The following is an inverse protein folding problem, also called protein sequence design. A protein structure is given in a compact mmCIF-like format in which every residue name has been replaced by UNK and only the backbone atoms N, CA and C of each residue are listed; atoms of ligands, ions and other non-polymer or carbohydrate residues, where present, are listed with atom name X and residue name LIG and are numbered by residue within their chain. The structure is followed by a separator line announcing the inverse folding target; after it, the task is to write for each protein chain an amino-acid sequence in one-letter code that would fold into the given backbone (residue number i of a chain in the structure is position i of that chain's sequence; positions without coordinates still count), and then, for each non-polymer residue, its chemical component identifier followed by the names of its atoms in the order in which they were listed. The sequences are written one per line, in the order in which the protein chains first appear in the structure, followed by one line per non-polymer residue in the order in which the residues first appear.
data_IF_891006834736
#
_entry.id   IF_891006834736
#
_cell.length_a   1.000
_cell.length_b   1.000
_cell.length_c   1.000
_cell.angle_alpha   90.00
_cell.angle_beta   90.00
_cell.angle_gamma   90.00
#
_symmetry.space_group_name_H-M   'P 1'
#
loop_
_entity.id
_entity.type
_entity.pdbx_description
1 polymer ?
#
# COMPACT_ATOMS: atom_id res chain seq x y z
N UNK A 1 -11.71 -7.79 -16.66
CA UNK A 1 -12.12 -7.87 -15.45
C UNK A 1 -13.33 -6.91 -16.08
N UNK A 2 -14.53 -7.09 -15.62
CA UNK A 2 -15.55 -5.92 -16.11
C UNK A 2 -15.28 -4.36 -15.15
N UNK A 3 -15.54 -3.42 -15.73
CA UNK A 3 -15.17 -2.22 -15.21
C UNK A 3 -15.48 -2.10 -13.81
N UNK A 4 -16.49 -2.12 -13.43
CA UNK A 4 -16.53 -2.36 -11.76
C UNK A 4 -15.84 -2.64 -10.42
N UNK A 5 -15.41 -4.25 -11.19
CA UNK A 5 -14.08 -4.67 -10.74
C UNK A 5 -12.39 -3.81 -10.96
N UNK A 6 -12.43 -3.33 -11.60
CA UNK A 6 -11.15 -2.97 -12.41
C UNK A 6 -11.36 -1.69 -11.10
N UNK A 7 -12.16 -0.57 -10.76
CA UNK A 7 -12.70 0.42 -9.72
C UNK A 7 -12.51 -0.17 -8.59
N UNK A 8 -13.13 -1.20 -8.31
CA UNK A 8 -12.93 -1.51 -7.01
C UNK A 8 -11.79 -1.76 -6.34
N UNK A 9 -11.03 -2.39 -7.29
CA UNK A 9 -9.51 -2.65 -7.25
C UNK A 9 -8.77 -1.33 -7.05
N UNK A 10 -8.93 -0.11 -7.65
CA UNK A 10 -7.99 1.24 -8.11
C UNK A 10 -8.34 1.93 -6.88
N UNK A 11 -9.77 1.49 -6.41
CA UNK A 11 -10.50 2.50 -4.96
C UNK A 11 -9.05 2.10 -3.33
N UNK A 12 -9.76 0.23 -4.00
CA UNK A 12 -9.02 -0.20 -2.67
C UNK A 12 -7.06 -0.01 -2.45
N UNK A 13 -6.94 0.02 -3.66
CA UNK A 13 -5.06 0.15 -4.01
C UNK A 13 -5.39 1.77 -3.20
N UNK A 14 -5.55 2.71 -3.29
CA UNK A 14 -5.28 3.75 -3.07
C UNK A 14 -6.23 4.31 -1.90
N UNK A 15 -6.76 3.68 -0.88
CA UNK A 15 -6.89 3.44 0.36
C UNK A 15 -5.59 2.85 1.61
N UNK A 16 -5.03 1.79 0.91
CA UNK A 16 -4.49 1.12 1.14
C UNK A 16 -2.86 2.11 1.02
N UNK A 17 -3.03 2.90 0.28
CA UNK A 17 -1.61 4.06 -0.40
C UNK A 17 -1.59 5.04 0.94
N UNK A 18 -2.79 5.17 1.05
CA UNK A 18 -3.33 6.72 2.00
C UNK A 18 -3.10 6.29 3.43
N UNK A 19 -3.29 4.83 3.80
CA UNK A 19 -3.23 4.15 5.16
C UNK A 19 -1.65 3.82 5.19
N UNK A 20 -0.99 3.58 4.12
CA UNK A 20 0.79 3.24 4.14
C UNK A 20 1.14 4.57 4.33
N UNK A 21 0.91 5.92 3.64
CA UNK A 21 1.45 6.89 3.96
C UNK A 21 1.04 7.49 4.78
N UNK A 22 -0.18 7.53 5.75
CA UNK A 22 -0.49 7.72 7.38
C UNK A 22 0.88 7.03 8.21
N UNK A 23 0.91 5.83 8.47
CA UNK A 23 1.68 5.17 9.25
C UNK A 23 3.23 5.69 8.97
N UNK A 24 3.86 6.12 7.81
CA UNK A 24 4.87 6.77 7.37
C UNK A 24 5.60 7.61 8.12
N UNK A 25 4.26 8.71 8.07
CA UNK A 25 4.30 10.10 8.28
C UNK A 25 3.79 9.92 10.30
N UNK A 26 3.27 8.93 10.70
CA UNK A 26 3.41 8.53 12.23
C UNK A 26 4.49 8.08 12.61
N UNK A 27 5.79 7.46 11.89
CA UNK A 27 6.79 7.43 12.12
C UNK A 27 7.97 8.12 12.29
N UNK A 28 8.02 9.44 11.72
CA UNK A 28 8.76 10.38 10.86
C UNK A 28 7.88 11.59 12.21
N UNK A 29 6.98 11.51 12.68
CA UNK A 29 6.53 13.08 13.22
C UNK A 29 6.83 12.80 14.71
N UNK A 30 6.52 11.68 15.27
CA UNK A 30 6.10 11.23 16.78
C UNK A 30 7.63 11.09 17.16
N UNK A 31 8.78 11.31 16.90
CA UNK A 31 10.15 11.00 17.05
C UNK A 31 10.25 9.90 18.26
N UNK A 32 9.57 8.41 17.69
CA UNK A 32 9.21 7.89 18.50
C UNK A 32 10.32 6.81 18.59
N UNK A 33 10.68 6.57 19.93
CA UNK A 33 11.59 5.17 20.39
C UNK A 33 11.29 4.34 21.04
N UNK A 34 11.68 2.86 20.54
CA UNK A 34 11.37 1.91 21.28
C UNK A 34 10.24 0.72 20.44
N UNK A 35 9.01 0.72 21.46
CA UNK A 35 7.91 -0.37 20.67
C UNK A 35 7.02 -0.10 19.82
N UNK A 36 6.68 1.65 20.26
CA UNK A 36 5.98 2.61 19.52
C UNK A 36 6.21 2.66 18.21
N UNK A 37 7.53 2.79 18.01
CA UNK A 37 8.35 2.38 16.53
C UNK A 37 8.26 1.80 16.08
N UNK A 38 8.64 0.19 16.45
CA UNK A 38 8.47 -0.96 16.27
C UNK A 38 6.88 -1.23 15.59
N UNK A 39 5.82 -0.78 16.17
CA UNK A 39 4.50 -0.90 16.14
C UNK A 39 3.93 -0.28 14.70
N UNK A 40 4.35 1.04 14.50
CA UNK A 40 3.99 2.12 13.27
C UNK A 40 4.66 1.21 11.88
N UNK A 41 6.00 0.51 12.16
CA UNK A 41 6.62 -0.11 11.40
C UNK A 41 6.30 -1.05 10.70
N UNK A 42 5.34 -1.89 11.78
CA UNK A 42 4.91 -3.18 11.49
C UNK A 42 3.30 -2.72 10.89
N UNK A 43 2.59 -1.50 11.32
CA UNK A 43 1.71 -1.29 10.69
C UNK A 43 2.11 -0.87 9.15
N UNK A 44 3.05 -0.03 8.85
CA UNK A 44 3.68 0.15 7.40
C UNK A 44 4.05 -1.09 6.42
N UNK A 45 4.73 -2.17 7.51
CA UNK A 45 4.78 -3.21 6.28
C UNK A 45 3.72 -3.77 6.16
N UNK A 46 2.52 -3.95 6.91
CA UNK A 46 1.20 -5.01 6.98
C UNK A 46 0.61 -4.50 5.44
N UNK A 47 0.51 -3.25 5.44
CA UNK A 47 -0.02 -2.16 4.05
C UNK A 47 0.88 -2.17 3.19
N UNK A 48 2.04 -2.27 3.33
CA UNK A 48 2.62 -2.66 1.88
C UNK A 48 2.67 -4.13 1.51
N UNK A 49 2.40 -4.87 2.56
CA UNK A 49 2.45 -6.56 1.80
C UNK A 49 1.07 -6.55 1.40
N UNK A 50 -0.13 -5.94 1.94
CA UNK A 50 -1.58 -6.13 0.80
C UNK A 50 -1.07 -5.18 -0.19
N UNK A 51 -0.69 -4.13 -0.34
CA UNK A 51 -0.67 -3.93 -1.90
C UNK A 51 -0.05 -4.98 -2.52
N UNK A 52 1.50 -5.00 -2.34
CA UNK A 52 2.26 -6.57 -3.08
C UNK A 52 0.97 -7.21 -3.19
N UNK A 53 0.61 -8.28 -2.90
CA UNK A 53 -0.33 -9.16 -2.68
C UNK A 53 -1.76 -9.22 -3.74
N UNK A 54 -1.98 -7.47 -3.41
CA UNK A 54 -3.20 -7.51 -4.56
C UNK A 54 -2.10 -7.28 -5.92
N UNK A 55 -1.19 -6.79 -6.48
CA UNK A 55 -0.26 -6.70 -7.54
C UNK A 55 -0.15 -8.11 -7.92
N UNK A 56 0.27 -8.90 -7.27
CA UNK A 56 0.65 -10.04 -7.61
C UNK A 56 -0.44 -10.58 -8.12
N UNK A 57 -1.81 -10.40 -7.60
CA UNK A 57 -3.02 -11.51 -8.08
C UNK A 57 -3.48 -10.91 -9.07
N UNK A 58 -3.77 -9.41 -9.34
CA UNK A 58 -3.55 -8.38 -10.52
C UNK A 58 -3.06 -9.13 -11.93
N UNK A 59 -1.65 -9.49 -11.41
CA UNK A 59 -0.83 -9.74 -12.30
C UNK A 59 -0.85 -11.15 -12.92
N UNK A 60 -1.11 -12.14 -11.61
CA UNK A 60 -1.40 -13.48 -11.99
C UNK A 60 -2.65 -13.57 -13.17
N UNK A 61 -3.64 -12.99 -12.80
CA UNK A 61 -5.12 -12.92 -13.74
C UNK A 61 -4.68 -12.82 -14.67
N UNK A 62 -3.66 -11.92 -15.02
CA UNK A 62 -3.64 -11.34 -17.05
C UNK A 62 -3.52 -9.69 -16.90
N UNK A 63 -3.70 -9.25 -15.95
CA UNK A 63 -4.12 -7.82 -15.75
C UNK A 63 -2.70 -6.81 -16.09
N UNK A 64 -2.48 -5.85 -16.15
CA UNK A 64 -1.23 -5.28 -16.25
C UNK A 64 -1.52 -4.18 -15.17
N UNK A 65 -0.57 -4.30 -13.83
CA UNK A 65 -0.61 -3.96 -13.07
C UNK A 65 -0.66 -2.39 -12.51
N UNK A 66 -0.17 -1.78 -13.59
CA UNK A 66 0.12 -0.42 -14.39
C UNK A 66 -1.35 0.31 -14.42
N UNK A 67 -1.78 -0.27 -15.40
CA UNK A 67 -3.22 0.09 -15.67
C UNK A 67 -4.87 0.43 -14.66
N UNK A 68 -3.98 -0.84 -13.57
CA UNK A 68 -5.06 -0.97 -12.43
C UNK A 68 -4.25 -0.02 -11.34
N UNK A 69 -3.27 0.87 -11.67
CA UNK A 69 -2.55 1.58 -10.56
C UNK A 69 -2.02 1.12 -9.55
N UNK A 70 -1.82 0.18 -9.73
CA UNK A 70 -1.32 -1.13 -8.15
C UNK A 70 0.07 -1.03 -8.46
N UNK A 71 0.75 0.05 -8.53
CA UNK A 71 2.27 0.37 -8.36
C UNK A 71 2.74 0.64 -6.68
N UNK A 72 3.79 -0.07 -6.82
CA UNK A 72 4.11 -0.49 -5.44
C UNK A 72 5.43 0.72 -5.39
N UNK A 73 5.48 1.40 -4.08
CA UNK A 73 6.51 2.42 -3.78
C UNK A 73 7.74 1.39 -3.55
N UNK A 74 8.85 2.26 -3.57
CA UNK A 74 10.21 1.78 -2.57
C UNK A 74 9.50 1.48 -0.81
N UNK A 75 9.58 0.99 -0.77
CA UNK A 75 9.52 0.22 1.34
C UNK A 75 10.19 1.73 2.13
N UNK A 76 9.45 2.40 2.62
CA UNK A 76 9.67 3.47 3.47
C UNK A 76 9.37 4.43 3.20
N UNK A 77 9.29 4.49 1.09
CA UNK A 77 9.24 5.68 0.57
C UNK A 77 7.31 6.16 0.55
N UNK A 78 7.27 7.36 0.28
CA UNK A 78 6.17 7.64 -0.25
C UNK A 78 5.35 6.90 -1.07
N UNK A 79 3.99 6.69 -1.17
CA UNK A 79 2.92 6.13 -2.05
C UNK A 79 3.22 6.92 -3.29
N UNK A 80 2.62 7.08 -4.00
CA UNK A 80 2.53 7.88 -5.29
C UNK A 80 1.44 7.70 -6.06
#
# INVERSE_FOLDING_TARGET
MNPESVNFIKDHVLLLKEKYNESLQQIKEANIKGEDSSFYKGISLAYYDSLELIKSQVEAFGYNSTEVKVALPEFGEPAL
#
